data_IF_324524407091
#
_entry.id   IF_324524407091
#
_cell.length_a   1.000
_cell.length_b   1.000
_cell.length_c   1.000
_cell.angle_alpha   90.00
_cell.angle_beta   90.00
_cell.angle_gamma   90.00
#
_symmetry.space_group_name_H-M   'P 1'
#
loop_
_entity.id
_entity.type
_entity.pdbx_description
1 polymer ?
#
# COMPACT_ATOMS: atom_id res chain seq x y z
N UNK A 1 42.83 8.51 67.24
CA UNK A 1 42.14 9.86 66.57
C UNK A 1 41.81 9.26 64.84
N UNK A 2 40.35 9.12 65.01
CA UNK A 2 39.45 8.19 63.40
C UNK A 2 39.87 9.16 62.47
N UNK A 3 39.16 8.27 61.27
CA UNK A 3 38.75 9.35 59.73
C UNK A 3 39.96 9.12 58.96
N UNK A 4 39.79 9.01 57.26
CA UNK A 4 38.49 8.61 56.56
C UNK A 4 39.02 7.89 55.11
N UNK A 5 38.35 7.25 54.77
CA UNK A 5 38.17 6.55 53.41
C UNK A 5 37.82 7.51 52.62
N UNK A 6 38.51 7.11 51.30
CA UNK A 6 38.48 7.97 49.98
C UNK A 6 38.62 6.89 48.94
N UNK A 7 37.93 5.59 48.73
CA UNK A 7 37.58 4.71 47.30
C UNK A 7 37.62 5.74 46.60
N UNK A 8 38.44 6.17 45.73
CA UNK A 8 37.76 6.85 43.84
C UNK A 8 37.37 5.08 43.23
N UNK A 9 36.16 4.99 42.84
CA UNK A 9 35.29 3.98 42.21
C UNK A 9 35.70 4.68 40.77
N UNK A 10 36.48 4.72 39.49
CA UNK A 10 36.71 5.02 38.72
C UNK A 10 35.50 4.24 37.67
N UNK A 11 34.47 5.12 36.93
CA UNK A 11 33.57 4.57 35.99
C UNK A 11 33.94 5.09 34.83
N UNK A 12 34.20 3.53 34.19
CA UNK A 12 34.67 3.62 32.96
C UNK A 12 33.86 3.41 31.99
N UNK A 13 33.34 4.54 31.31
CA UNK A 13 32.55 4.73 30.46
C UNK A 13 32.38 4.02 28.92
N UNK A 14 32.54 2.86 28.69
CA UNK A 14 32.80 2.22 27.39
C UNK A 14 31.84 2.98 26.07
N UNK A 15 32.71 3.47 25.29
CA UNK A 15 31.85 3.75 24.43
C UNK A 15 31.45 2.02 23.55
N UNK A 16 30.65 1.95 23.38
CA UNK A 16 30.02 0.93 22.43
C UNK A 16 30.09 1.70 20.96
N UNK A 17 30.76 1.26 20.08
CA UNK A 17 30.45 1.30 18.77
C UNK A 17 29.11 1.27 18.22
N UNK A 18 28.65 1.66 17.36
CA UNK A 18 27.18 1.94 16.76
C UNK A 18 27.70 1.44 15.28
N UNK A 19 27.53 0.04 15.28
CA UNK A 19 28.01 -0.47 13.60
C UNK A 19 26.92 -0.11 13.30
N UNK A 20 26.80 0.72 12.03
CA UNK A 20 25.96 0.88 11.06
C UNK A 20 25.62 -0.95 10.39
N UNK A 21 24.89 -1.03 10.65
CA UNK A 21 24.06 -2.66 9.59
C UNK A 21 23.76 -2.11 8.62
N UNK A 22 24.68 -2.68 7.40
CA UNK A 22 23.77 -2.55 5.92
C UNK A 22 22.91 -3.39 5.74
N UNK A 23 21.67 -3.09 5.65
CA UNK A 23 20.51 -4.22 5.85
C UNK A 23 20.04 -5.11 5.16
N UNK A 24 21.35 -6.47 4.84
CA UNK A 24 20.75 -7.36 4.70
C UNK A 24 20.51 -8.30 5.83
N UNK A 25 19.57 -9.31 5.48
CA UNK A 25 19.31 -10.08 6.48
C UNK A 25 18.95 -11.20 6.12
N UNK A 26 19.91 -12.32 6.61
CA UNK A 26 19.66 -13.74 6.49
C UNK A 26 18.93 -14.72 7.34
N UNK A 27 18.67 -16.10 6.50
CA UNK A 27 18.12 -16.98 7.25
C UNK A 27 18.62 -18.56 6.39
N UNK A 28 19.66 -19.42 7.16
CA UNK A 28 19.53 -20.33 5.96
C UNK A 28 19.91 -19.59 4.81
N UNK A 29 20.17 -20.33 4.17
CA UNK A 29 20.65 -19.89 2.50
C UNK A 29 19.51 -18.92 1.82
N UNK A 30 18.64 -18.21 2.79
CA UNK A 30 18.22 -17.08 2.22
C UNK A 30 19.04 -15.62 2.41
N UNK A 31 18.67 -14.84 1.62
CA UNK A 31 19.00 -12.99 1.32
C UNK A 31 17.94 -12.63 1.31
N UNK A 32 17.79 -11.27 2.24
CA UNK A 32 16.92 -10.99 2.38
C UNK A 32 17.48 -9.13 2.28
N UNK A 33 16.74 -8.44 1.08
CA UNK A 33 17.68 -7.07 1.00
C UNK A 33 16.85 -5.91 0.52
N UNK A 34 17.47 -4.67 1.48
CA UNK A 34 15.89 -3.44 1.48
C UNK A 34 14.90 -3.37 1.86
N UNK A 35 14.47 -4.03 2.78
CA UNK A 35 13.14 -3.68 3.67
C UNK A 35 12.96 -2.47 3.33
N UNK A 36 11.42 -2.16 2.65
CA UNK A 36 11.00 -0.40 2.96
C UNK A 36 9.95 -0.86 2.97
N UNK A 37 8.91 0.35 3.57
CA UNK A 37 8.02 0.33 3.41
C UNK A 37 7.39 2.22 2.58
N UNK A 38 6.44 2.02 2.18
CA UNK A 38 6.06 3.46 1.53
C UNK A 38 5.59 4.84 2.70
N UNK A 39 6.11 5.28 2.19
CA UNK A 39 5.51 6.83 3.28
C UNK A 39 4.28 7.00 2.74
N UNK A 40 3.10 6.89 3.57
CA UNK A 40 1.79 7.56 3.44
C UNK A 40 1.16 8.84 4.06
N UNK A 41 0.71 9.82 3.55
CA UNK A 41 -0.05 10.72 4.55
C UNK A 41 -0.78 10.00 5.42
N UNK A 42 -1.08 11.26 6.34
CA UNK A 42 -1.81 10.92 7.98
C UNK A 42 -3.16 10.18 7.84
N UNK A 43 -3.92 10.45 6.56
CA UNK A 43 -5.72 9.98 6.67
C UNK A 43 -5.42 8.87 5.87
N UNK A 44 -4.12 8.32 5.31
CA UNK A 44 -4.17 6.49 4.86
C UNK A 44 -4.33 5.37 6.04
N UNK A 45 -5.32 4.85 5.73
CA UNK A 45 -5.43 3.46 6.24
C UNK A 45 -4.47 2.71 6.15
N UNK A 46 -3.64 2.31 5.04
CA UNK A 46 -2.71 1.08 4.38
C UNK A 46 -1.67 1.71 4.02
N UNK A 47 -0.13 0.90 3.99
CA UNK A 47 0.73 1.31 3.28
C UNK A 47 1.37 -0.21 2.81
N UNK A 48 2.36 -0.15 1.68
CA UNK A 48 2.76 -1.15 1.20
C UNK A 48 4.34 -1.47 1.92
N UNK A 49 4.44 -2.44 1.90
CA UNK A 49 5.88 -3.00 2.02
C UNK A 49 6.65 -3.86 1.13
N UNK A 50 8.21 -3.46 0.64
CA UNK A 50 8.79 -4.15 -0.18
C UNK A 50 9.98 -5.09 0.39
N UNK A 51 10.80 -5.83 -0.71
CA UNK A 51 11.79 -5.93 0.13
C UNK A 51 12.25 -6.95 -1.60
N UNK A 52 13.37 -7.75 -1.48
CA UNK A 52 13.76 -8.53 -2.40
C UNK A 52 14.02 -10.24 -1.50
N UNK A 53 14.15 -11.37 -1.81
CA UNK A 53 14.13 -12.40 -1.35
C UNK A 53 14.82 -13.29 -2.47
N UNK A 54 15.98 -13.68 -2.58
CA UNK A 54 17.06 -14.83 -2.91
C UNK A 54 16.88 -15.70 -1.97
N UNK A 55 17.07 -16.89 -2.86
CA UNK A 55 17.38 -18.17 -2.18
C UNK A 55 18.66 -18.69 -2.87
N UNK A 56 19.33 -18.51 -2.39
CA UNK A 56 20.67 -18.92 -2.89
C UNK A 56 21.07 -20.71 -2.51
N UNK A 57 19.84 -21.48 -2.08
CA UNK A 57 20.00 -22.56 -1.35
C UNK A 57 19.96 -23.96 -2.07
N UNK A 58 19.67 -25.05 -2.29
CA UNK A 58 19.34 -26.25 -3.11
C UNK A 58 17.77 -26.74 -2.80
N UNK A 59 17.07 -25.75 -1.83
CA UNK A 59 15.42 -26.92 -1.24
C UNK A 59 15.14 -24.84 -1.75
N UNK A 60 13.63 -25.51 -2.02
CA UNK A 60 12.76 -24.48 -2.60
C UNK A 60 12.07 -24.34 -0.65
N UNK A 61 11.92 -22.91 -0.86
CA UNK A 61 11.27 -22.00 0.77
C UNK A 61 10.30 -21.27 0.18
N UNK A 62 9.43 -20.61 1.39
CA UNK A 62 8.37 -20.46 1.28
C UNK A 62 7.54 -19.38 2.50
N UNK A 63 7.80 -17.68 1.80
CA UNK A 63 7.65 -16.99 2.51
C UNK A 63 5.73 -17.41 3.36
N UNK A 64 5.41 -17.59 3.97
CA UNK A 64 4.14 -18.05 4.75
C UNK A 64 3.63 -16.62 5.54
N UNK A 65 3.97 -15.97 5.75
CA UNK A 65 3.21 -14.69 6.83
C UNK A 65 4.50 -13.50 6.93
N UNK A 66 3.95 -12.53 7.23
CA UNK A 66 4.72 -10.95 7.79
C UNK A 66 3.78 -10.62 8.94
N UNK A 67 5.00 -10.55 10.16
CA UNK A 67 4.20 -10.12 11.12
C UNK A 67 4.80 -8.89 11.62
N UNK A 68 4.17 -7.70 12.05
CA UNK A 68 4.51 -6.71 12.79
C UNK A 68 3.58 -6.06 13.57
N UNK A 69 3.38 -4.58 14.28
CA UNK A 69 3.05 -4.07 15.33
C UNK A 69 1.95 -3.51 14.36
N UNK A 70 0.73 -3.83 13.50
CA UNK A 70 0.06 -3.25 12.88
C UNK A 70 -1.68 -4.06 13.19
N UNK A 71 -3.02 -3.43 13.24
CA UNK A 71 -3.84 -3.87 13.42
C UNK A 71 -4.72 -4.88 12.24
N UNK A 72 -3.30 -5.45 11.05
CA UNK A 72 -3.73 -6.13 10.08
C UNK A 72 -2.39 -6.41 8.88
N UNK A 73 -1.61 -7.48 8.80
CA UNK A 73 -0.78 -7.57 8.16
C UNK A 73 -0.73 -8.88 7.40
N UNK A 74 -0.89 -8.13 5.71
CA UNK A 74 -1.16 -9.03 4.68
C UNK A 74 -0.28 -9.52 3.48
N UNK A 75 -0.07 -10.47 2.63
CA UNK A 75 0.58 -10.66 1.73
C UNK A 75 0.27 -10.37 0.61
N UNK A 76 0.01 -9.63 -0.87
CA UNK A 76 -1.20 -9.76 -1.63
C UNK A 76 0.01 -9.32 -2.94
N UNK A 77 -0.71 -10.12 -3.76
CA UNK A 77 -0.07 -9.77 -5.67
C UNK A 77 -1.02 -8.80 -6.37
N UNK A 78 -0.31 -7.96 -6.77
CA UNK A 78 -1.63 -7.27 -7.86
C UNK A 78 -1.23 -8.15 -9.48
N UNK A 79 -2.64 -8.11 -9.64
CA UNK A 79 -2.84 -9.17 -10.88
C UNK A 79 -3.93 -8.30 -11.97
N UNK A 80 -3.71 -8.52 -13.22
CA UNK A 80 -4.26 -7.70 -14.11
C UNK A 80 -4.98 -8.70 -14.60
N UNK A 81 -6.45 -8.44 -15.13
CA UNK A 81 -7.31 -9.27 -15.38
C UNK A 81 -7.52 -8.87 -17.43
N UNK A 82 -7.75 -10.26 -17.72
CA UNK A 82 -8.01 -9.55 -19.44
C UNK A 82 -8.89 -8.62 -19.43
N UNK A 83 -9.89 -8.22 -19.16
CA UNK A 83 -10.64 -6.78 -19.08
C UNK A 83 -9.56 -5.63 -19.26
N UNK A 84 -8.30 -5.15 -18.63
CA UNK A 84 -7.70 -4.59 -18.06
C UNK A 84 -7.61 -4.79 -16.60
N UNK A 85 -8.52 -4.67 -15.83
CA UNK A 85 -9.05 -4.62 -14.16
C UNK A 85 -7.55 -4.71 -13.63
N UNK A 86 -7.39 -4.49 -12.86
CA UNK A 86 -6.19 -4.58 -11.45
C UNK A 86 -7.07 -4.94 -10.41
N UNK A 87 -6.35 -6.34 -9.55
CA UNK A 87 -6.83 -6.96 -8.68
C UNK A 87 -6.11 -6.77 -7.43
N UNK A 88 -6.22 -6.59 -6.48
CA UNK A 88 -5.17 -7.14 -5.29
C UNK A 88 -5.71 -8.44 -4.91
N UNK A 89 -4.37 -9.21 -4.54
CA UNK A 89 -5.48 -10.93 -4.10
C UNK A 89 -4.13 -11.19 -3.42
N UNK A 90 -4.89 -11.65 -1.66
CA UNK A 90 -4.25 -12.33 -0.74
C UNK A 90 -3.56 -13.48 -0.85
N UNK A 91 -2.24 -13.96 -0.98
CA UNK A 91 -1.58 -14.94 -1.26
C UNK A 91 -1.60 -15.77 0.73
N UNK A 92 -3.40 -16.56 0.86
CA UNK A 92 -3.17 -17.10 1.60
C UNK A 92 -2.31 -18.54 1.93
N UNK A 93 -1.45 -19.13 0.62
CA UNK A 93 -0.91 -20.09 0.97
C UNK A 93 0.82 -19.87 0.84
N UNK A 94 1.17 -18.18 0.96
CA UNK A 94 2.44 -18.37 0.84
C UNK A 94 3.21 -17.91 -0.57
N UNK A 95 4.15 -17.38 -0.57
CA UNK A 95 4.85 -17.44 -1.54
C UNK A 95 6.07 -18.35 -2.00
N UNK A 96 6.57 -19.34 -2.69
CA UNK A 96 7.73 -20.40 -2.99
C UNK A 96 8.36 -19.93 -3.53
N UNK A 97 9.81 -19.60 -3.08
CA UNK A 97 11.07 -19.66 -3.75
C UNK A 97 12.02 -20.28 -3.81
N UNK A 98 11.83 -21.01 -5.26
CA UNK A 98 12.56 -22.26 -5.45
C UNK A 98 14.23 -21.63 -5.39
N UNK A 99 15.07 -22.92 -5.79
CA UNK A 99 16.62 -22.71 -5.26
C UNK A 99 17.19 -21.83 -6.44
N UNK A 100 17.84 -21.04 -6.37
CA UNK A 100 18.40 -20.27 -7.22
C UNK A 100 17.68 -18.71 -7.68
N UNK A 101 16.13 -19.10 -6.87
CA UNK A 101 15.15 -17.94 -7.55
C UNK A 101 15.08 -16.64 -6.55
N UNK A 102 14.82 -15.34 -7.03
CA UNK A 102 14.53 -14.30 -6.36
C UNK A 102 13.09 -14.02 -6.47
N UNK A 103 12.30 -13.74 -5.68
CA UNK A 103 10.99 -12.84 -4.95
C UNK A 103 11.34 -12.06 -4.84
N UNK A 104 10.89 -10.70 -5.72
CA UNK A 104 10.70 -9.81 -5.60
C UNK A 104 9.44 -9.31 -4.95
N UNK A 105 9.48 -8.27 -3.97
CA UNK A 105 8.10 -8.07 -3.89
C UNK A 105 7.89 -6.24 -4.08
N UNK A 106 7.36 -5.47 -5.34
CA UNK A 106 7.79 -4.65 -5.28
C UNK A 106 6.41 -3.83 -6.25
N UNK A 107 6.75 -2.37 -6.30
CA UNK A 107 5.51 -2.03 -7.04
C UNK A 107 4.72 -2.53 -8.17
N UNK A 108 3.47 -2.84 -8.10
CA UNK A 108 3.20 -3.17 -9.10
C UNK A 108 2.97 -5.18 -8.95
N UNK A 109 3.43 -5.54 -8.38
CA UNK A 109 3.47 -7.27 -8.33
C UNK A 109 2.98 -7.64 -7.14
N UNK A 110 4.09 -8.35 -6.17
CA UNK A 110 3.72 -8.61 -4.60
C UNK A 110 4.07 -7.57 -3.80
N UNK A 111 3.77 -7.61 -2.70
CA UNK A 111 3.38 -6.55 -1.75
C UNK A 111 2.98 -6.90 -0.54
N UNK A 112 3.85 -6.94 0.69
CA UNK A 112 3.24 -6.93 2.12
C UNK A 112 2.22 -5.44 2.34
N UNK A 113 0.99 -5.65 2.86
CA UNK A 113 0.10 -4.79 3.20
C UNK A 113 -0.14 -4.59 4.61
N UNK A 114 0.51 -3.34 5.41
CA UNK A 114 0.07 -3.53 6.73
C UNK A 114 -1.25 -2.19 6.16
N UNK A 115 -1.79 -2.17 7.31
CA UNK A 115 -3.31 -1.85 7.26
C UNK A 115 -3.72 -1.58 8.95
N UNK A 116 -4.47 -0.55 9.11
CA UNK A 116 -5.02 0.05 10.57
C UNK A 116 -4.31 0.92 10.64
N UNK A 117 -3.15 2.13 9.76
CA UNK A 117 -2.64 2.78 10.25
C UNK A 117 -3.29 4.01 10.78
N UNK A 118 -4.06 4.09 11.28
CA UNK A 118 -5.07 5.28 11.88
C UNK A 118 -4.67 6.02 13.03
N UNK A 119 -3.60 5.50 14.48
CA UNK A 119 -2.72 6.16 14.90
C UNK A 119 -1.54 6.55 14.88
N UNK A 120 -0.47 5.47 13.68
CA UNK A 120 0.58 5.19 13.47
C UNK A 120 0.62 5.63 11.98
N UNK A 121 0.59 6.92 11.71
CA UNK A 121 1.65 7.65 9.87
C UNK A 121 2.41 7.04 9.97
N UNK A 122 3.05 6.55 8.66
CA UNK A 122 3.92 6.12 8.36
C UNK A 122 4.91 7.34 7.21
N UNK A 123 5.97 8.12 8.34
CA UNK A 123 6.83 9.09 7.71
C UNK A 123 8.14 8.79 7.28
N UNK A 124 8.31 9.82 6.34
CA UNK A 124 9.99 8.98 5.70
C UNK A 124 11.11 9.37 6.84
N UNK A 125 11.73 8.12 6.78
CA UNK A 125 12.87 7.79 7.90
C UNK A 125 12.12 7.23 9.40
N UNK A 126 10.94 6.87 9.58
CA UNK A 126 10.36 5.79 10.16
C UNK A 126 11.20 4.53 10.28
N UNK A 127 11.11 4.41 11.03
CA UNK A 127 11.41 2.25 11.39
C UNK A 127 10.42 1.46 11.75
N UNK A 128 10.06 -0.02 10.44
CA UNK A 128 8.55 -0.52 11.10
C UNK A 128 9.53 -1.94 11.23
N UNK A 129 9.66 -2.17 12.40
CA UNK A 129 9.93 -3.96 12.94
C UNK A 129 9.17 -4.50 12.38
N UNK A 130 9.59 -5.89 11.86
CA UNK A 130 8.77 -6.80 11.49
C UNK A 130 9.36 -8.22 11.22
N UNK A 131 8.75 -9.26 10.91
CA UNK A 131 9.15 -10.93 11.12
C UNK A 131 8.32 -11.17 10.08
N UNK A 132 9.40 -11.58 9.20
CA UNK A 132 9.38 -12.46 8.08
C UNK A 132 8.56 -13.79 8.74
N UNK A 133 8.28 -14.97 7.87
CA UNK A 133 7.24 -16.39 8.58
C UNK A 133 7.78 -17.06 7.13
N UNK A 134 9.35 -18.32 6.98
CA UNK A 134 9.32 -18.64 6.43
C UNK A 134 8.91 -20.23 6.45
N UNK A 135 8.49 -20.84 6.01
CA UNK A 135 7.91 -22.54 5.94
C UNK A 135 9.43 -23.05 6.50
N UNK A 136 10.12 -23.18 5.97
CA UNK A 136 11.23 -23.72 6.37
C UNK A 136 12.62 -22.69 7.07
N UNK A 137 12.99 -21.87 6.55
CA UNK A 137 14.22 -21.25 7.33
C UNK A 137 13.54 -20.61 8.92
N UNK A 138 12.34 -20.29 9.04
CA UNK A 138 11.74 -20.09 10.02
C UNK A 138 11.23 -18.35 10.24
N UNK A 139 11.56 -17.98 11.06
CA UNK A 139 11.28 -16.55 11.86
C UNK A 139 12.48 -15.87 11.15
N UNK A 140 12.40 -14.55 10.86
CA UNK A 140 13.72 -13.61 10.90
C UNK A 140 12.74 -11.84 10.80
N UNK A 141 13.62 -11.60 11.92
CA UNK A 141 13.47 -9.98 12.42
C UNK A 141 13.83 -9.27 11.25
N UNK A 142 13.44 -8.54 10.65
CA UNK A 142 13.76 -7.18 9.91
C UNK A 142 13.17 -6.13 10.06
N UNK A 143 14.02 -4.77 9.23
CA UNK A 143 13.24 -3.46 9.61
C UNK A 143 12.88 -3.01 8.18
N UNK A 144 11.67 -3.00 8.04
CA UNK A 144 11.46 -2.09 6.30
C UNK A 144 11.37 -0.55 7.23
N UNK A 145 12.12 0.01 6.64
CA UNK A 145 12.50 1.68 6.24
C UNK A 145 11.84 2.75 5.54
N UNK A 146 11.06 3.49 6.23
CA UNK A 146 9.83 4.20 5.70
C UNK A 146 10.69 5.11 4.63
N UNK A 147 10.25 4.95 3.21
CA UNK A 147 10.86 5.61 2.49
C UNK A 147 9.43 5.86 1.51
N UNK A 148 10.17 7.73 0.72
CA UNK A 148 9.32 8.44 -0.62
C UNK A 148 9.30 7.57 -1.69
N UNK A 149 8.56 6.53 -2.23
CA UNK A 149 7.96 6.06 -3.47
C UNK A 149 7.62 6.36 -4.79
N UNK A 150 7.74 8.31 -4.56
CA UNK A 150 7.16 8.95 -5.68
C UNK A 150 8.53 8.77 -6.70
N UNK A 151 9.40 8.07 -6.73
CA UNK A 151 11.07 8.07 -7.35
C UNK A 151 10.99 6.96 -8.33
N UNK A 152 10.22 6.07 -8.35
CA UNK A 152 10.59 4.92 -9.03
C UNK A 152 9.18 4.10 -9.52
N UNK A 153 8.14 3.82 -9.76
CA UNK A 153 7.07 3.30 -9.88
C UNK A 153 6.17 4.59 -10.60
N UNK A 154 5.80 4.50 -12.40
CA UNK A 154 4.92 5.50 -12.80
C UNK A 154 3.98 4.12 -12.69
N UNK A 155 3.04 5.06 -11.69
CA UNK A 155 1.60 4.80 -11.82
C UNK A 155 1.31 6.13 -12.51
N UNK A 156 1.23 5.10 -13.62
CA UNK A 156 0.07 6.05 -14.52
C UNK A 156 -1.11 6.79 -13.81
N UNK A 157 -1.18 7.42 -13.33
CA UNK A 157 -2.08 7.93 -12.21
C UNK A 157 -2.16 9.49 -11.93
N UNK A 158 -1.95 10.49 -12.83
CA UNK A 158 -2.33 11.68 -12.33
C UNK A 158 -2.33 12.09 -14.05
N UNK A 159 -3.07 12.81 -14.70
CA UNK A 159 -3.46 13.69 -15.72
C UNK A 159 -5.18 14.23 -15.49
N UNK A 160 -5.56 14.01 -14.55
CA UNK A 160 -6.47 14.69 -14.31
C UNK A 160 -6.81 15.85 -14.33
N UNK A 161 -6.26 16.91 -15.06
CA UNK A 161 -7.00 17.94 -15.25
C UNK A 161 -8.59 18.11 -14.83
N UNK A 162 -9.05 18.29 -13.64
CA UNK A 162 -9.84 19.22 -13.34
C UNK A 162 -9.67 20.23 -13.58
N UNK A 163 -10.29 20.77 -14.83
CA UNK A 163 -10.67 22.04 -15.12
C UNK A 163 -11.74 22.84 -14.45
N UNK A 164 -11.36 23.52 -13.54
CA UNK A 164 -11.97 24.52 -13.18
C UNK A 164 -13.30 24.88 -13.59
N UNK A 165 -14.79 24.46 -13.33
CA UNK A 165 -16.07 24.53 -13.64
C UNK A 165 -16.28 26.01 -13.14
N UNK A 166 -15.95 27.26 -14.18
CA UNK A 166 -16.41 28.80 -13.78
C UNK A 166 -17.97 28.61 -14.03
N UNK A 167 -18.36 28.38 -13.31
CA UNK A 167 -19.97 29.39 -12.45
C UNK A 167 -20.45 30.04 -13.31
N UNK A 168 -20.01 30.68 -14.54
CA UNK A 168 -19.98 32.38 -14.88
C UNK A 168 -21.46 32.83 -14.66
N UNK A 169 -21.79 33.75 -14.00
CA UNK A 169 -23.41 33.95 -13.62
C UNK A 169 -24.21 33.72 -14.81
N UNK A 170 -25.42 33.26 -14.54
CA UNK A 170 -26.60 32.96 -15.01
C UNK A 170 -27.37 34.45 -14.48
N UNK A 171 -27.18 35.75 -15.80
CA UNK A 171 -28.09 37.11 -15.29
C UNK A 171 -29.62 36.95 -15.50
N UNK A 172 -30.80 36.73 -14.78
CA UNK A 172 -31.89 36.78 -15.24
C UNK A 172 -32.62 38.30 -15.49
N UNK A 173 -32.52 38.44 -16.43
CA UNK A 173 -32.75 39.50 -17.38
C UNK A 173 -33.17 39.78 -18.26
N UNK A 174 -34.35 38.87 -18.62
CA UNK A 174 -35.26 39.66 -19.91
C UNK A 174 -36.28 38.84 -20.12
N UNK A 175 -37.45 39.80 -19.70
CA UNK A 175 -39.03 39.83 -19.72
C UNK A 175 -39.06 40.45 -21.37
N UNK A 176 -39.48 40.05 -22.17
CA UNK A 176 -39.99 40.97 -23.35
C UNK A 176 -40.89 40.09 -24.02
N UNK A 177 -42.18 40.46 -23.62
CA UNK A 177 -43.26 40.02 -24.35
C UNK A 177 -43.36 40.35 -26.00
N UNK A 178 -43.74 39.72 -26.49
CA UNK A 178 -45.08 40.14 -27.68
C UNK A 178 -44.60 38.79 -28.67
N UNK A 179 -45.82 38.48 -29.28
CA UNK A 179 -47.24 38.28 -28.91
C UNK A 179 -47.84 37.81 -30.38
N UNK A 180 -48.86 36.78 -30.20
CA UNK A 180 -50.35 36.40 -31.32
C UNK A 180 -49.54 34.67 -31.61
N UNK A 181 -50.71 34.27 -32.07
CA UNK A 181 -51.28 33.95 -32.04
C UNK A 181 -52.43 32.27 -31.58
N UNK A 182 -53.28 32.21 -31.59
CA UNK A 182 -53.71 31.07 -31.03
C UNK A 182 -54.91 30.48 -31.99
N UNK A 183 -54.76 28.71 -32.71
CA UNK A 183 -55.99 28.32 -33.12
C UNK A 183 -55.85 26.58 -33.09
N UNK A 184 -56.40 26.48 -32.38
CA UNK A 184 -56.85 24.85 -31.86
C UNK A 184 -57.96 24.47 -33.14
N UNK A 185 -58.23 23.27 -33.69
CA UNK A 185 -59.34 22.23 -33.83
C UNK A 185 -58.85 21.09 -33.27
N UNK A 186 -58.85 20.28 -32.08
CA UNK A 186 -60.39 19.62 -32.08
C UNK A 186 -60.68 18.39 -33.09
N UNK A 187 -61.00 17.36 -32.88
CA UNK A 187 -61.27 16.59 -31.35
C UNK A 187 -61.47 14.85 -32.00
N UNK A 188 -61.41 14.59 -31.32
CA UNK A 188 -62.26 12.65 -31.65
C UNK A 188 -61.19 11.97 -32.43
N UNK A 189 -61.05 10.50 -32.52
CA UNK A 189 -61.92 9.37 -31.67
C UNK A 189 -60.83 7.98 -30.82
N UNK A 190 -61.45 8.01 -29.88
CA UNK A 190 -61.23 6.86 -29.16
C UNK A 190 -61.15 5.52 -30.17
N UNK A 191 -60.68 4.80 -30.30
CA UNK A 191 -61.00 2.80 -29.78
C UNK A 191 -59.83 1.67 -29.58
N UNK A 192 -59.53 1.14 -28.99
CA UNK A 192 -58.83 0.21 -28.10
C UNK A 192 -58.72 -1.36 -29.20
N UNK A 193 -57.53 -1.86 -28.62
CA UNK A 193 -57.46 -3.27 -28.22
C UNK A 193 -57.77 -4.51 -29.59
N UNK A 194 -56.67 -5.14 -29.33
CA UNK A 194 -57.00 -6.50 -30.22
C UNK A 194 -55.50 -6.97 -29.98
N UNK A 195 -54.92 -7.68 -28.65
CA UNK A 195 -54.27 -8.79 -28.19
C UNK A 195 -54.73 -9.53 -27.37
N UNK A 196 -55.50 -10.83 -28.20
CA UNK A 196 -55.17 -12.31 -26.65
C UNK A 196 -55.74 -13.29 -28.33
N UNK A 197 -54.80 -13.76 -28.70
CA UNK A 197 -54.82 -15.62 -29.12
C UNK A 197 -55.48 -16.20 -27.33
N UNK A 198 -55.89 -17.05 -27.48
CA UNK A 198 -56.43 -18.16 -26.60
C UNK A 198 -57.46 -17.49 -25.30
#
# INVERSE_FOLDING_TARGET
MTFLIRLHAGLAATLLPLAAIAHDYSAGDLSIAHPFARSVPATAQTSAGYLTIENTGDTPDRLIAVEADFPRVEIHNVTTGDDGMTMMEKQENGIEIAPGQTLALSPGGYHVMFMGLDDTPLEVGDEVPATLIFERAGSVEVVFNVEDVAANGTADHDNMDHGEMDHGDMDHDDMHRDNMDHDGMGSDTMEPDAAASE
#
